data_IF_028436938254
#
_entry.id   IF_028436938254
#
_cell.length_a   1.000
_cell.length_b   1.000
_cell.length_c   1.000
_cell.angle_alpha   90.00
_cell.angle_beta   90.00
_cell.angle_gamma   90.00
#
_symmetry.space_group_name_H-M   'P 1'
#
loop_
_entity.id
_entity.type
_entity.pdbx_description
1 polymer ?
#
# COMPACT_ATOMS: atom_id res chain seq x y z
N UNK A 1 -1.78 2.74 -13.25
CA UNK A 1 -0.94 3.85 -13.21
C UNK A 1 -0.56 5.03 -12.61
N UNK A 2 -1.83 6.02 -12.71
CA UNK A 2 -2.00 6.82 -12.55
C UNK A 2 -2.52 6.50 -10.77
N UNK A 3 -3.79 5.87 -10.86
CA UNK A 3 -4.29 5.67 -9.04
C UNK A 3 -3.10 4.85 -8.32
N UNK A 4 -2.15 3.86 -8.71
CA UNK A 4 -1.10 3.55 -8.15
C UNK A 4 -0.35 4.65 -7.05
N UNK A 5 0.07 5.97 -7.87
CA UNK A 5 0.62 6.96 -8.04
C UNK A 5 0.06 7.70 -6.77
N UNK A 6 -0.96 8.11 -6.91
CA UNK A 6 -2.04 8.77 -6.28
C UNK A 6 -1.86 7.76 -4.84
N UNK A 7 -2.21 6.72 -4.59
CA UNK A 7 -2.41 5.61 -3.80
C UNK A 7 -1.13 5.72 -2.94
N UNK A 8 0.16 5.50 -3.59
CA UNK A 8 1.24 5.96 -3.03
C UNK A 8 1.70 6.73 -2.41
N UNK A 9 1.66 7.99 -3.26
CA UNK A 9 1.72 9.29 -2.70
C UNK A 9 0.90 9.85 -0.77
N UNK A 10 -0.92 9.46 -1.20
CA UNK A 10 -1.32 9.75 -0.09
C UNK A 10 -1.26 8.84 1.61
N UNK A 11 -0.47 7.11 0.98
CA UNK A 11 -0.20 6.55 2.15
C UNK A 11 1.57 7.19 2.33
N UNK A 12 2.21 7.30 1.47
CA UNK A 12 3.63 8.23 1.98
C UNK A 12 3.17 9.34 2.79
N UNK A 13 2.04 10.24 2.96
CA UNK A 13 1.67 11.45 3.89
C UNK A 13 1.25 10.66 4.65
N UNK A 14 0.31 9.95 4.99
CA UNK A 14 -0.05 9.19 6.14
C UNK A 14 1.06 8.57 7.18
N UNK A 15 2.22 7.71 6.48
CA UNK A 15 3.17 6.74 7.24
C UNK A 15 4.35 8.27 7.75
N UNK A 16 4.46 9.29 6.78
CA UNK A 16 5.02 9.96 7.14
C UNK A 16 4.54 11.41 9.00
N UNK A 17 3.16 11.14 8.64
CA UNK A 17 2.33 11.67 9.41
C UNK A 17 2.93 10.88 11.21
N UNK A 18 2.63 9.12 10.74
CA UNK A 18 2.28 8.22 11.96
C UNK A 18 4.25 8.43 12.65
N UNK A 19 4.91 8.52 11.58
CA UNK A 19 6.13 8.88 12.07
C UNK A 19 6.60 9.90 12.96
N UNK A 20 6.16 10.96 12.71
CA UNK A 20 6.30 12.42 13.58
C UNK A 20 5.81 12.14 14.35
N UNK A 21 4.30 11.38 14.42
CA UNK A 21 3.86 11.62 16.01
C UNK A 21 4.85 10.47 16.65
N UNK A 22 5.12 9.17 16.26
CA UNK A 22 5.78 8.33 17.01
C UNK A 22 6.95 8.92 17.41
N UNK A 23 7.52 9.90 17.05
CA UNK A 23 8.80 10.71 17.22
C UNK A 23 8.74 11.58 18.34
N UNK A 24 7.47 12.22 18.43
CA UNK A 24 6.74 13.11 19.80
C UNK A 24 6.85 12.23 20.97
N UNK A 25 6.49 10.81 21.08
CA UNK A 25 6.59 10.10 22.82
C UNK A 25 8.05 9.75 22.93
N UNK A 26 8.18 10.60 24.27
CA UNK A 26 9.69 10.22 24.70
C UNK A 26 10.04 9.30 25.09
N UNK A 27 9.38 7.98 25.14
CA UNK A 27 9.76 6.98 25.40
C UNK A 27 9.79 5.98 23.84
N UNK A 28 9.17 6.07 23.09
CA UNK A 28 9.30 5.24 21.56
C UNK A 28 10.96 5.55 21.22
N UNK A 29 11.00 4.08 20.86
CA UNK A 29 12.68 3.49 20.32
C UNK A 29 12.63 4.72 18.71
N UNK A 30 13.90 5.19 18.95
CA UNK A 30 14.42 6.08 17.50
C UNK A 30 15.85 5.58 17.00
N UNK A 31 15.85 6.09 15.78
CA UNK A 31 14.66 6.34 15.09
C UNK A 31 13.75 5.06 14.34
N UNK A 32 12.65 5.85 13.89
CA UNK A 32 11.32 5.15 13.60
C UNK A 32 12.14 4.16 12.16
N UNK A 33 11.65 2.78 11.99
CA UNK A 33 12.36 2.25 11.40
C UNK A 33 11.17 2.44 9.82
N UNK A 34 11.87 2.55 8.60
CA UNK A 34 11.33 2.83 7.07
C UNK A 34 10.23 1.59 7.13
N UNK A 35 8.91 1.83 7.06
CA UNK A 35 7.89 1.24 6.36
C UNK A 35 7.86 0.85 5.41
N UNK A 36 7.82 -0.44 5.12
CA UNK A 36 7.71 -1.39 3.95
C UNK A 36 6.30 -1.07 3.24
N UNK A 37 6.37 -0.48 2.19
CA UNK A 37 4.80 -0.45 1.22
C UNK A 37 4.62 -1.58 0.32
N UNK A 38 3.94 -2.66 0.10
CA UNK A 38 3.76 -3.58 -0.90
C UNK A 38 3.00 -2.78 -2.07
N UNK A 39 3.60 -2.57 -3.33
CA UNK A 39 3.37 -2.39 -4.76
C UNK A 39 3.27 -3.80 -5.57
N UNK A 40 1.85 -3.87 -6.42
CA UNK A 40 2.02 -4.66 -7.23
C UNK A 40 2.34 -4.22 -8.75
N UNK A 41 2.56 -3.22 -8.95
CA UNK A 41 3.00 -2.25 -10.12
C UNK A 41 4.20 -2.23 -10.34
N UNK A 42 5.23 -3.22 -10.98
CA UNK A 42 6.69 -3.06 -11.33
C UNK A 42 6.55 -1.73 -12.05
N UNK A 43 6.03 -1.27 -13.00
CA UNK A 43 6.06 0.25 -13.50
C UNK A 43 5.99 1.51 -12.95
N UNK A 44 5.24 1.28 -11.56
CA UNK A 44 4.88 2.32 -10.86
C UNK A 44 6.50 2.27 -9.85
N UNK A 45 6.72 1.40 -8.91
CA UNK A 45 7.63 0.88 -8.16
C UNK A 45 9.35 1.57 -9.54
N UNK A 46 9.25 1.57 -10.44
CA UNK A 46 10.39 1.64 -11.33
C UNK A 46 10.29 2.78 -11.69
N UNK A 47 9.27 3.65 -11.51
CA UNK A 47 8.99 5.42 -11.84
C UNK A 47 9.44 6.06 -10.35
N UNK A 48 9.17 5.90 -9.39
CA UNK A 48 9.20 5.95 -8.10
C UNK A 48 10.66 6.10 -7.78
N UNK A 49 11.37 4.79 -8.18
CA UNK A 49 13.26 5.05 -8.19
C UNK A 49 13.51 5.56 -8.98
N UNK A 50 12.96 6.09 -10.14
CA UNK A 50 13.36 7.16 -11.33
C UNK A 50 14.00 8.70 -10.67
N UNK A 51 14.95 8.54 -11.04
CA UNK A 51 16.02 10.33 -10.69
C UNK A 51 15.36 11.61 -11.29
N UNK A 52 14.62 11.45 -12.42
CA UNK A 52 13.02 12.42 -12.90
C UNK A 52 12.08 11.50 -13.55
N UNK A 53 11.22 12.19 -13.25
CA UNK A 53 9.84 12.07 -13.71
C UNK A 53 9.86 12.71 -15.47
N UNK A 54 9.77 11.71 -16.34
CA UNK A 54 9.76 12.14 -17.66
C UNK A 54 8.04 12.23 -18.65
N UNK A 55 6.61 12.33 -17.60
CA UNK A 55 5.73 12.44 -18.04
C UNK A 55 5.44 13.68 -18.37
N UNK A 56 4.32 14.28 -19.05
CA UNK A 56 3.75 15.59 -19.30
C UNK A 56 3.15 16.24 -18.27
N UNK A 57 2.06 15.03 -17.10
CA UNK A 57 1.48 15.49 -16.17
C UNK A 57 2.23 16.10 -14.93
N UNK A 58 1.64 17.54 -14.60
CA UNK A 58 2.05 18.03 -13.54
C UNK A 58 1.96 17.61 -11.89
N UNK A 59 0.40 17.65 -12.22
CA UNK A 59 -0.01 16.53 -10.74
C UNK A 59 0.89 15.25 -10.59
N UNK A 60 0.96 14.66 -11.61
CA UNK A 60 1.88 13.69 -11.09
C UNK A 60 3.40 13.96 -10.89
N UNK A 61 3.62 14.67 -11.71
CA UNK A 61 5.09 15.16 -11.11
C UNK A 61 5.33 15.63 -10.08
N UNK A 62 4.47 16.28 -9.10
CA UNK A 62 4.53 16.40 -7.93
C UNK A 62 4.61 15.28 -6.90
N UNK A 63 3.67 14.58 -7.01
CA UNK A 63 3.45 12.91 -6.02
C UNK A 63 4.74 12.37 -6.56
N UNK A 64 5.14 12.66 -7.58
CA UNK A 64 6.36 11.43 -7.69
C UNK A 64 7.80 12.25 -7.03
N UNK A 65 7.82 13.50 -7.06
CA UNK A 65 8.65 14.55 -5.89
C UNK A 65 8.64 14.16 -4.42
N UNK A 66 7.40 14.26 -4.55
CA UNK A 66 6.79 13.40 -2.64
C UNK A 66 7.04 12.24 -2.41
N UNK A 67 6.37 11.29 -3.47
CA UNK A 67 7.17 9.59 -3.04
C UNK A 67 9.06 9.43 -3.07
N UNK A 68 9.39 9.86 -4.25
CA UNK A 68 10.66 9.94 -3.82
C UNK A 68 12.00 10.53 -2.85
N UNK A 69 11.05 11.79 -2.37
CA UNK A 69 11.47 12.55 -1.13
C UNK A 69 11.59 11.39 0.06
N UNK A 70 10.16 11.21 0.06
CA UNK A 70 10.34 9.92 1.23
C UNK A 70 10.63 8.41 0.96
N UNK A 71 11.54 8.18 0.08
CA UNK A 71 11.89 7.11 -0.46
C UNK A 71 13.74 7.31 0.34
N UNK A 72 14.40 8.67 -0.01
CA UNK A 72 15.43 9.01 0.28
C UNK A 72 15.69 9.30 1.26
N UNK A 73 14.80 9.88 1.99
CA UNK A 73 14.95 10.26 3.36
C UNK A 73 15.09 8.97 4.16
N UNK A 74 14.24 7.82 3.95
CA UNK A 74 14.27 6.30 4.50
C UNK A 74 12.65 6.63 5.49
N UNK A 75 11.80 6.99 5.14
CA UNK A 75 10.34 7.01 5.53
C UNK A 75 9.68 5.70 5.43
N UNK A 76 10.11 5.75 3.81
CA UNK A 76 9.56 4.21 3.28
C UNK A 76 10.45 3.36 2.74
N UNK A 77 10.20 2.22 2.29
CA UNK A 77 10.70 1.12 1.50
C UNK A 77 9.15 1.12 0.59
N UNK A 78 9.77 0.23 -0.66
CA UNK A 78 9.07 0.08 -1.58
C UNK A 78 9.13 -1.37 -1.90
N UNK A 79 8.96 -2.42 -2.04
CA UNK A 79 8.72 -3.92 -2.26
C UNK A 79 7.22 -4.68 -3.44
N UNK A 80 7.79 -5.19 -4.64
CA UNK A 80 7.37 -5.90 -5.16
C UNK A 80 6.48 -6.87 -4.69
N UNK A 81 5.12 -7.10 -4.82
CA UNK A 81 3.72 -8.11 -4.26
C UNK A 81 3.64 -8.99 -5.49
N UNK A 82 3.44 -9.71 -5.78
CA UNK A 82 2.42 -10.02 -7.39
C UNK A 82 1.31 -9.87 -6.36
N UNK A 83 0.59 -9.57 -7.53
CA UNK A 83 -0.97 -8.67 -7.56
C UNK A 83 -2.34 -9.86 -7.12
N UNK A 84 -1.79 -11.09 -7.18
CA UNK A 84 -2.50 -12.37 -6.95
C UNK A 84 -2.09 -12.46 -5.03
N UNK A 85 -1.36 -11.74 -4.11
CA UNK A 85 -1.19 -12.32 -3.07
C UNK A 85 -0.73 -10.76 -2.22
N UNK A 86 -1.36 -9.35 -3.44
CA UNK A 86 -1.56 -8.26 -2.71
C UNK A 86 -2.49 -8.29 -2.12
N UNK A 87 -2.87 -8.27 -0.42
CA UNK A 87 -3.55 -8.41 0.16
C UNK A 87 -5.34 -7.05 0.48
N UNK A 88 -4.10 -5.64 0.00
CA UNK A 88 -4.98 -4.60 -0.38
C UNK A 88 -5.70 -4.40 -1.97
N UNK A 89 -5.47 -5.39 -2.68
CA UNK A 89 -6.56 -5.61 -3.80
C UNK A 89 -8.24 -6.19 -3.51
N UNK A 90 -8.24 -6.49 -1.95
CA UNK A 90 -9.66 -7.15 -1.69
C UNK A 90 -10.07 -5.22 -1.30
N UNK A 91 -9.54 -4.51 -1.38
CA UNK A 91 -10.60 -3.01 -0.79
C UNK A 91 -10.07 -2.12 -1.98
N UNK A 92 -9.02 -2.53 -2.78
CA UNK A 92 -9.27 -1.52 -4.07
C UNK A 92 -9.87 -2.14 -5.27
N UNK A 93 -10.24 -3.45 -5.88
CA UNK A 93 -10.24 -4.15 -6.81
C UNK A 93 -11.33 -5.15 -6.70
N UNK A 94 -12.35 -5.29 -7.85
CA UNK A 94 -13.71 -6.58 -7.83
C UNK A 94 -13.15 -7.50 -8.14
N UNK A 95 -12.75 -8.36 -6.82
CA UNK A 95 -11.69 -9.79 -7.22
C UNK A 95 -12.99 -10.59 -6.86
N UNK A 96 -12.36 -11.88 -7.84
CA UNK A 96 -13.26 -13.03 -7.31
C UNK A 96 -13.38 -14.18 -6.09
N UNK A 97 -14.45 -14.57 -6.67
CA UNK A 97 -14.27 -15.61 -4.87
C UNK A 97 -13.55 -16.04 -4.43
N UNK A 98 -12.57 -16.35 -5.51
CA UNK A 98 -11.29 -17.26 -4.92
C UNK A 98 -10.19 -16.22 -4.27
N UNK A 99 -10.04 -15.07 -4.84
CA UNK A 99 -9.33 -13.87 -4.51
C UNK A 99 -9.74 -13.28 -3.36
N UNK A 100 -11.10 -13.24 -3.08
CA UNK A 100 -11.61 -12.83 -1.84
C UNK A 100 -10.92 -13.75 -0.75
N UNK A 101 -11.23 -14.86 -0.69
CA UNK A 101 -11.22 -15.95 0.17
C UNK A 101 -9.11 -15.73 0.50
N UNK A 102 -8.25 -15.35 -0.67
CA UNK A 102 -7.38 -15.42 -0.27
C UNK A 102 -6.72 -14.29 0.74
N UNK A 103 -7.06 -13.12 0.05
CA UNK A 103 -7.01 -12.14 0.32
C UNK A 103 -7.61 -11.61 1.96
N UNK A 104 -8.49 -12.06 1.97
CA UNK A 104 -9.60 -11.57 3.31
C UNK A 104 -8.66 -13.04 4.58
N UNK A 105 -7.95 -14.03 4.09
CA UNK A 105 -7.13 -15.27 5.00
C UNK A 105 -5.87 -14.24 5.41
N UNK A 106 -4.97 -13.34 3.97
CA UNK A 106 -4.25 -12.50 4.34
C UNK A 106 -4.39 -11.68 5.84
N UNK A 107 -5.64 -10.68 5.62
CA UNK A 107 -6.02 -9.95 6.84
C UNK A 107 -6.37 -10.32 7.72
N UNK A 108 -6.39 -11.81 7.62
CA UNK A 108 -6.57 -12.37 9.17
C UNK A 108 -8.12 -12.46 9.30
N UNK A 109 -9.45 -12.26 8.17
CA UNK A 109 -10.45 -11.86 8.43
C UNK A 109 -10.86 -13.75 8.01
N UNK A 110 -12.14 -13.78 9.08
CA UNK A 110 -12.51 -14.91 8.87
C UNK A 110 -13.79 -14.96 7.92
N UNK A 111 -13.96 -15.76 6.61
CA UNK A 111 -15.34 -16.02 5.96
C UNK A 111 -16.42 -16.40 6.78
N UNK A 112 -17.99 -15.57 6.61
CA UNK A 112 -18.85 -15.68 7.70
C UNK A 112 -19.13 -17.14 6.52
N UNK A 113 -19.26 -18.24 7.61
CA UNK A 113 -20.00 -19.41 7.00
C UNK A 113 -21.84 -19.23 6.73
N UNK A 114 -22.28 -19.14 6.19
CA UNK A 114 -23.56 -19.13 6.23
C UNK A 114 -24.14 -20.37 6.83
N UNK A 115 -24.56 -20.69 7.71
CA UNK A 115 -25.55 -21.63 8.79
C UNK A 115 -26.99 -21.76 7.60
N UNK A 116 -26.76 -22.11 6.55
CA UNK A 116 -27.74 -22.88 5.73
C UNK A 116 -27.58 -24.29 6.48
N UNK A 117 -28.57 -24.23 7.55
CA UNK A 117 -29.42 -25.59 7.71
C UNK A 117 -30.28 -25.96 7.16
N UNK A 118 -29.93 -26.94 6.55
CA UNK A 118 -30.76 -27.98 6.13
C UNK A 118 -32.01 -28.37 7.06
N UNK A 119 -33.45 -27.74 7.07
CA UNK A 119 -34.54 -28.58 7.35
C UNK A 119 -35.15 -28.94 6.03
N UNK A 120 -34.77 -30.37 5.31
CA UNK A 120 -35.56 -31.17 5.00
C UNK A 120 -36.83 -31.78 5.87
N UNK A 121 -37.87 -31.22 5.77
CA UNK A 121 -38.81 -32.02 6.23
C UNK A 121 -40.05 -32.14 4.53
#
# INVERSE_FOLDING_TARGET
MESEFIALDKVGEEIKWIQNFLEDISYWPKPVAPVCIQCDSQATIGRTGSMMYNGKSHHIRRRHNTVRELLSSGIITIDYVKSKDNVLDLLTKGLSREGVKRTSKGMSLRPRTSQHGGNST
#
